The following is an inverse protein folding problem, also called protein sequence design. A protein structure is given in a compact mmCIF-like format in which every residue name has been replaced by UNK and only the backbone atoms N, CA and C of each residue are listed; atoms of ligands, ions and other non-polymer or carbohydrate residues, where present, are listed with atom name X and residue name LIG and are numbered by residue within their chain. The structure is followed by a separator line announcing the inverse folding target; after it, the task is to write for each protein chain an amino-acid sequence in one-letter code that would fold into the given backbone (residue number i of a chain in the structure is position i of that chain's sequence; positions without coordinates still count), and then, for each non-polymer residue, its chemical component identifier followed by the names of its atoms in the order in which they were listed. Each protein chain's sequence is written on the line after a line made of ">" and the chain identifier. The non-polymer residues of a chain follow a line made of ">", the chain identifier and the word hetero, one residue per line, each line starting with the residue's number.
data_IF_127957766335
#
_entry.id   IF_127957766335
#
_cell.length_a   1.000
_cell.length_b   1.000
_cell.length_c   1.000
_cell.angle_alpha   90.00
_cell.angle_beta   90.00
_cell.angle_gamma   90.00
#
_symmetry.space_group_name_H-M   'P 1'
#
loop_
_entity.id
_entity.type
_entity.pdbx_description
1 polymer ?
#
# COMPACT_ATOMS: atom_id res chain seq x y z
N UNK A 1 10.24 -5.50 33.22
CA UNK A 1 11.14 -5.00 32.12
C UNK A 1 10.59 -4.07 31.32
N UNK A 2 11.21 -2.99 30.22
CA UNK A 2 10.51 -1.60 29.98
C UNK A 2 11.20 -2.32 28.45
N UNK A 3 10.43 -2.93 27.50
CA UNK A 3 10.91 -3.76 26.20
C UNK A 3 11.05 -2.76 24.98
N UNK A 4 10.27 -1.31 24.99
CA UNK A 4 10.39 -0.43 24.32
C UNK A 4 11.58 0.95 24.71
N UNK A 5 11.95 1.24 24.24
CA UNK A 5 12.98 2.60 24.57
C UNK A 5 13.02 3.64 23.15
N UNK A 6 13.22 4.39 22.85
CA UNK A 6 13.68 5.86 22.40
C UNK A 6 14.70 6.25 23.04
N UNK A 7 15.57 6.83 22.30
CA UNK A 7 17.03 7.39 22.73
C UNK A 7 17.08 8.46 21.30
N UNK A 8 17.30 9.37 22.11
CA UNK A 8 17.66 10.91 21.06
C UNK A 8 18.88 11.62 21.92
N UNK A 9 19.67 12.51 21.34
CA UNK A 9 20.15 13.55 21.94
C UNK A 9 20.09 13.91 23.20
N UNK A 10 19.23 14.20 23.61
CA UNK A 10 18.27 14.44 24.89
C UNK A 10 18.42 13.89 26.24
N UNK A 11 18.12 12.26 25.96
CA UNK A 11 17.24 11.26 26.71
C UNK A 11 17.29 10.30 26.37
N UNK A 12 16.88 9.02 26.77
CA UNK A 12 16.43 8.05 26.90
C UNK A 12 15.06 7.76 27.71
N UNK A 13 13.75 7.38 26.78
CA UNK A 13 12.67 7.03 27.33
C UNK A 13 12.47 5.79 27.22
N UNK A 14 12.10 4.81 28.07
CA UNK A 14 11.79 3.61 28.23
C UNK A 14 10.25 3.69 28.49
N UNK A 15 9.54 2.48 28.01
CA UNK A 15 7.87 2.43 27.89
C UNK A 15 7.55 1.00 28.18
N UNK A 16 6.67 0.78 29.04
CA UNK A 16 6.07 -1.11 29.78
C UNK A 16 5.74 -1.38 28.58
N UNK A 17 5.63 -2.49 28.51
CA UNK A 17 4.79 -3.02 27.52
C UNK A 17 3.40 -3.31 26.94
N UNK A 18 2.98 -3.16 28.12
CA UNK A 18 1.50 -2.61 28.37
C UNK A 18 1.19 -0.90 28.27
N UNK A 19 2.54 -0.33 27.47
CA UNK A 19 2.21 1.20 27.30
C UNK A 19 1.46 1.97 28.52
N UNK A 20 1.83 1.68 29.62
CA UNK A 20 1.11 2.40 30.99
C UNK A 20 2.13 3.11 31.82
N UNK A 21 3.18 2.89 31.64
CA UNK A 21 4.40 3.34 32.63
C UNK A 21 5.12 3.43 31.25
N UNK A 22 5.85 4.92 32.06
CA UNK A 22 7.05 5.45 30.74
C UNK A 22 8.13 5.77 32.44
N UNK A 23 9.50 6.08 31.51
CA UNK A 23 10.21 6.66 32.72
C UNK A 23 11.02 6.99 31.33
N UNK A 24 11.64 8.72 31.81
CA UNK A 24 12.71 9.58 31.47
C UNK A 24 14.22 9.40 31.58
N UNK A 25 14.92 9.40 30.97
CA UNK A 25 16.92 9.37 31.50
C UNK A 25 17.42 10.37 30.74
N UNK A 26 17.94 11.34 31.44
CA UNK A 26 18.41 12.51 30.37
C UNK A 26 20.01 12.61 31.61
N UNK A 27 20.66 11.42 32.16
CA UNK A 27 21.88 11.17 32.73
C UNK A 27 22.83 10.86 31.68
N UNK A 28 23.92 11.52 31.14
CA UNK A 28 24.77 10.97 30.23
C UNK A 28 25.26 9.18 29.77
N UNK A 29 25.61 9.04 31.07
CA UNK A 29 25.64 7.41 30.83
C UNK A 29 24.68 6.22 30.77
N UNK A 30 23.66 6.68 31.10
CA UNK A 30 22.55 6.25 30.89
C UNK A 30 22.13 5.95 29.73
N UNK A 31 21.90 7.47 29.04
CA UNK A 31 21.64 7.74 27.54
C UNK A 31 22.72 7.01 26.25
N UNK A 32 23.86 7.05 26.80
CA UNK A 32 25.03 6.36 26.29
C UNK A 32 24.88 4.87 26.38
N UNK A 33 23.98 4.14 27.33
CA UNK A 33 23.86 2.85 27.41
C UNK A 33 23.28 2.56 26.82
N UNK A 34 21.58 2.93 26.18
CA UNK A 34 20.86 2.82 25.66
C UNK A 34 21.09 3.13 23.98
N UNK A 35 21.63 4.41 23.76
CA UNK A 35 22.70 4.34 22.44
C UNK A 35 23.35 3.10 22.02
N UNK A 36 24.17 2.60 22.65
CA UNK A 36 24.93 1.66 22.42
C UNK A 36 23.92 -0.03 22.53
N UNK A 37 23.11 0.26 23.16
CA UNK A 37 22.07 -1.16 23.10
C UNK A 37 21.14 -0.67 21.74
N UNK A 38 20.78 0.37 21.19
CA UNK A 38 20.30 0.36 20.57
C UNK A 38 21.32 -0.16 18.93
N UNK A 39 22.41 0.83 19.03
CA UNK A 39 23.24 0.30 17.38
C UNK A 39 23.21 -1.55 17.82
N UNK A 40 23.42 -2.41 18.66
CA UNK A 40 23.17 -3.36 18.63
C UNK A 40 21.87 -4.13 17.92
N UNK A 41 20.87 -3.73 18.50
CA UNK A 41 19.69 -3.73 17.57
C UNK A 41 19.25 -3.60 16.44
N UNK A 42 19.62 -2.36 16.08
CA UNK A 42 19.96 -1.95 14.81
C UNK A 42 20.44 -2.36 13.79
N UNK A 43 21.98 -3.10 13.91
CA UNK A 43 22.41 -3.65 13.08
C UNK A 43 21.87 -4.97 13.32
N UNK A 44 21.44 -5.87 13.97
CA UNK A 44 20.42 -6.91 14.04
C UNK A 44 19.51 -7.06 13.39
N UNK A 45 18.70 -5.70 13.22
CA UNK A 45 16.94 -5.65 13.09
C UNK A 45 17.68 -5.13 11.50
N UNK A 46 16.22 -6.37 11.09
CA UNK A 46 16.06 -5.67 9.19
C UNK A 46 15.31 -4.61 9.25
N UNK A 47 15.36 -3.61 8.57
CA UNK A 47 14.76 -1.97 7.97
C UNK A 47 13.06 -2.51 7.87
N UNK A 48 12.97 -1.29 8.66
CA UNK A 48 11.13 -1.28 8.73
C UNK A 48 10.50 -0.46 8.07
N UNK A 49 11.34 0.58 7.86
CA UNK A 49 11.40 1.81 7.13
C UNK A 49 12.02 2.15 5.84
N UNK A 50 11.40 1.95 4.69
CA UNK A 50 12.50 2.21 3.70
C UNK A 50 12.41 3.79 2.91
N UNK A 51 12.91 4.49 2.72
CA UNK A 51 12.93 5.73 2.11
C UNK A 51 12.92 5.30 -0.02
N UNK A 52 12.23 6.00 -0.21
CA UNK A 52 12.56 5.80 -1.84
C UNK A 52 12.10 6.74 -2.58
N UNK A 53 12.19 7.13 -4.10
CA UNK A 53 12.11 8.40 -4.71
C UNK A 53 11.71 8.09 -6.07
N UNK A 54 11.59 6.76 -6.16
CA UNK A 54 11.28 6.12 -7.78
C UNK A 54 10.64 5.22 -7.61
N UNK A 55 10.02 4.54 -8.63
CA UNK A 55 9.00 3.60 -8.88
C UNK A 55 10.26 2.37 -8.84
N UNK A 56 11.37 2.41 -9.60
CA UNK A 56 12.42 1.21 -9.18
C UNK A 56 12.70 1.22 -7.20
N UNK A 57 12.65 2.02 -6.99
CA UNK A 57 13.49 1.88 -5.68
C UNK A 57 12.25 1.85 -4.68
N UNK A 58 11.10 2.17 -5.14
CA UNK A 58 9.88 1.49 -4.45
C UNK A 58 9.78 -0.01 -4.40
N UNK A 59 9.65 -0.98 -5.58
CA UNK A 59 9.78 -1.94 -5.83
C UNK A 59 11.02 -2.73 -5.08
N UNK A 60 12.16 -2.12 -4.95
CA UNK A 60 13.32 -2.83 -4.23
C UNK A 60 12.91 -2.91 -3.15
N UNK A 61 12.28 -2.04 -2.63
CA UNK A 61 11.84 -1.65 -0.91
C UNK A 61 10.90 -3.22 -0.54
N UNK A 62 9.64 -2.92 -1.66
CA UNK A 62 8.91 -4.05 -1.71
C UNK A 62 9.42 -5.60 -1.64
N UNK A 63 10.91 -6.04 -2.12
CA UNK A 63 11.20 -7.50 -2.74
C UNK A 63 12.26 -7.28 -1.46
N UNK A 64 12.58 -6.24 -0.54
CA UNK A 64 13.32 -6.33 0.78
C UNK A 64 12.43 -7.07 1.82
N UNK A 65 11.29 -6.82 1.60
CA UNK A 65 10.28 -7.00 2.62
C UNK A 65 10.04 -8.65 2.65
N UNK A 66 10.28 -9.00 1.13
CA UNK A 66 9.85 -10.52 1.10
C UNK A 66 9.90 -11.80 1.95
N UNK A 67 11.23 -11.49 2.93
CA UNK A 67 11.28 -12.50 4.01
C UNK A 67 9.45 -12.26 5.12
N UNK A 68 9.28 -11.63 5.28
CA UNK A 68 8.13 -11.37 5.99
C UNK A 68 7.07 -12.09 5.26
N UNK A 69 6.77 -12.35 3.91
CA UNK A 69 6.02 -13.04 3.30
C UNK A 69 6.48 -14.63 3.01
N UNK A 70 7.80 -15.44 3.29
CA UNK A 70 7.67 -16.12 2.07
C UNK A 70 7.13 -17.58 2.70
N UNK A 71 6.14 -17.04 4.08
CA UNK A 71 5.50 -18.48 4.23
C UNK A 71 4.11 -18.61 4.08
N UNK A 72 3.58 -17.95 3.33
CA UNK A 72 2.21 -17.33 2.96
C UNK A 72 1.41 -17.76 1.56
N UNK A 73 2.06 -18.80 1.00
CA UNK A 73 1.01 -19.13 -0.14
C UNK A 73 -0.23 -19.30 0.62
N UNK A 74 -1.44 -18.16 0.03
CA UNK A 74 -2.97 -18.99 -0.26
C UNK A 74 -3.64 -17.60 1.44
N UNK A 75 -3.16 -17.11 1.72
CA UNK A 75 -3.11 -15.59 2.92
C UNK A 75 -4.48 -14.88 1.70
N UNK A 76 -4.97 -13.97 2.94
CA UNK A 76 -5.59 -13.01 2.40
C UNK A 76 -4.98 -11.50 2.40
N UNK A 77 -5.05 -10.96 1.22
CA UNK A 77 -4.92 -9.29 1.13
C UNK A 77 -5.20 -9.15 1.28
N UNK A 78 -5.36 -7.38 2.23
CA UNK A 78 -6.52 -6.18 2.10
C UNK A 78 -5.93 -5.62 1.85
N UNK A 79 -6.13 -4.11 0.79
CA UNK A 79 -5.33 -3.19 0.44
C UNK A 79 -6.43 -2.05 0.62
N UNK A 80 -5.97 -0.91 1.41
CA UNK A 80 -6.54 0.10 1.33
C UNK A 80 -5.94 0.75 0.85
N UNK A 81 -6.38 1.67 -0.41
CA UNK A 81 -5.80 2.75 -0.83
C UNK A 81 -7.34 3.74 -1.26
N UNK A 82 -6.84 5.27 -1.81
CA UNK A 82 -7.92 5.94 -1.76
C UNK A 82 -8.63 6.22 -2.76
N UNK A 83 -7.59 5.65 -4.28
CA UNK A 83 -8.30 4.99 -5.42
C UNK A 83 -8.74 3.30 -5.65
N UNK A 84 -9.63 2.94 -6.86
CA UNK A 84 -9.43 1.18 -6.95
C UNK A 84 -8.27 1.19 -7.48
N UNK A 85 -7.48 0.20 -7.01
CA UNK A 85 -5.85 -0.03 -6.76
C UNK A 85 -5.97 -0.34 -8.15
N UNK A 86 -5.50 -0.86 -9.07
CA UNK A 86 -5.31 -1.22 -10.46
C UNK A 86 -3.54 -2.03 -11.14
N UNK A 87 -3.16 -2.45 -9.85
CA UNK A 87 -1.98 -2.45 -9.58
C UNK A 87 -1.28 -4.09 -9.74
N UNK A 88 -2.37 -5.09 -10.12
CA UNK A 88 -2.99 -6.29 -10.26
C UNK A 88 -3.18 -6.77 -12.25
N UNK A 89 -3.25 -5.33 -12.59
CA UNK A 89 -3.64 -5.00 -14.39
C UNK A 89 -2.44 -4.79 -14.96
N UNK A 90 -1.24 -4.04 -13.86
CA UNK A 90 -0.14 -3.12 -14.79
C UNK A 90 1.00 -4.70 -15.32
N UNK A 91 1.41 -4.12 -16.51
CA UNK A 91 2.26 -5.02 -17.36
C UNK A 91 3.70 -4.31 -17.34
N UNK A 92 4.25 -5.48 -17.80
CA UNK A 92 6.08 -4.68 -17.79
C UNK A 92 6.24 -3.56 -18.38
N UNK A 93 5.31 -3.36 -19.77
CA UNK A 93 5.56 -2.23 -20.57
C UNK A 93 4.45 -1.13 -19.74
N UNK A 94 3.76 -0.96 -18.73
CA UNK A 94 2.90 -0.02 -18.49
C UNK A 94 4.16 0.63 -17.28
N UNK A 95 4.50 -0.31 -16.17
CA UNK A 95 5.63 -0.18 -15.83
C UNK A 95 7.33 0.82 -16.63
N UNK A 96 7.29 0.12 -17.71
CA UNK A 96 8.52 1.34 -18.64
C UNK A 96 7.62 2.57 -18.71
N UNK A 97 6.46 2.70 -18.91
CA UNK A 97 5.84 4.23 -18.90
C UNK A 97 5.56 4.98 -17.99
N UNK A 98 5.71 4.15 -16.54
CA UNK A 98 5.53 4.40 -15.65
C UNK A 98 6.58 5.93 -15.07
N UNK A 99 7.63 4.96 -15.31
CA UNK A 99 9.29 6.00 -14.76
C UNK A 99 9.28 7.24 -15.58
N UNK A 100 9.57 8.17 -14.72
CA UNK A 100 9.85 9.79 -14.69
C UNK A 100 11.15 9.75 -15.38
N UNK A 101 12.26 9.03 -15.77
CA UNK A 101 13.33 8.84 -16.61
C UNK A 101 13.75 7.77 -17.35
N UNK A 102 14.17 8.03 -18.68
CA UNK A 102 14.88 6.84 -19.52
C UNK A 102 16.07 6.09 -18.85
N UNK A 103 16.75 7.01 -17.80
CA UNK A 103 17.73 6.02 -17.01
C UNK A 103 16.84 4.83 -16.44
N UNK A 104 15.75 5.99 -15.53
CA UNK A 104 14.90 4.63 -14.65
C UNK A 104 14.49 3.53 -15.27
N UNK A 105 13.97 3.92 -16.67
CA UNK A 105 12.97 3.22 -17.93
C UNK A 105 14.81 2.00 -17.91
N UNK A 106 15.29 2.60 -18.37
CA UNK A 106 16.44 1.10 -19.01
C UNK A 106 16.82 0.41 -17.61
N UNK A 107 16.05 0.95 -16.36
CA UNK A 107 16.83 0.00 -14.96
C UNK A 107 15.92 -1.39 -14.58
N UNK A 108 15.41 -2.55 -15.91
CA UNK A 108 14.85 -3.35 -15.33
C UNK A 108 13.48 -3.48 -15.17
N UNK A 109 12.66 -2.85 -16.04
CA UNK A 109 11.25 -2.86 -15.76
C UNK A 109 10.59 -4.41 -15.81
N UNK A 110 11.63 -5.34 -16.16
CA UNK A 110 11.29 -6.62 -16.18
C UNK A 110 11.69 -7.06 -14.65
N UNK A 111 11.94 -7.16 -13.99
CA UNK A 111 13.04 -7.18 -12.68
C UNK A 111 11.42 -6.72 -11.74
N UNK A 112 11.50 -5.15 -11.64
CA UNK A 112 10.06 -4.22 -11.18
C UNK A 112 8.61 -5.41 -11.28
N UNK A 113 8.43 -5.59 -12.35
CA UNK A 113 7.40 -6.19 -12.82
C UNK A 113 7.46 -8.09 -12.41
N UNK A 114 8.66 -8.29 -11.75
CA UNK A 114 8.73 -9.89 -11.39
C UNK A 114 8.55 -9.52 -9.88
N UNK A 115 8.75 -8.65 -9.50
CA UNK A 115 8.87 -8.47 -7.64
C UNK A 115 7.05 -7.76 -7.69
N UNK A 116 6.15 -7.26 -8.87
CA UNK A 116 4.78 -6.71 -8.36
C UNK A 116 4.34 -8.62 -8.53
N UNK A 117 4.62 -8.86 -9.67
CA UNK A 117 4.06 -10.42 -10.02
C UNK A 117 4.11 -11.15 -8.47
N UNK A 118 5.27 -11.40 -8.06
CA UNK A 118 5.59 -12.50 -6.79
C UNK A 118 4.87 -11.66 -6.11
N UNK A 119 4.72 -10.40 -5.53
CA UNK A 119 4.04 -9.42 -4.37
C UNK A 119 2.32 -10.18 -4.37
N UNK A 120 1.85 -9.97 -5.73
CA UNK A 120 0.41 -9.88 -5.87
C UNK A 120 0.11 -11.60 -5.63
N UNK A 121 0.69 -12.52 -6.34
CA UNK A 121 0.69 -13.71 -7.07
C UNK A 121 0.53 -14.52 -5.44
N UNK A 122 1.20 -13.55 -3.91
CA UNK A 122 1.53 -14.46 -2.94
C UNK A 122 -0.47 -14.94 -2.23
N UNK A 123 -0.97 -13.46 -2.85
CA UNK A 123 -2.69 -13.86 -2.27
C UNK A 123 -2.84 -14.27 -2.66
N UNK A 124 -4.09 -15.41 -2.22
CA UNK A 124 -5.09 -16.07 -2.40
C UNK A 124 -6.36 -15.45 -2.84
N UNK A 125 -6.79 -14.13 -2.34
CA UNK A 125 -7.68 -13.44 -2.08
C UNK A 125 -7.07 -11.81 -1.70
N UNK A 126 -7.45 -11.04 -2.64
CA UNK A 126 -7.42 -9.32 -2.94
C UNK A 126 -8.61 -8.84 -2.08
N UNK A 127 -8.13 -8.06 -1.29
CA UNK A 127 -9.84 -7.22 -0.71
C UNK A 127 -9.17 -5.94 -1.12
N UNK A 128 -9.90 -5.22 -2.40
CA UNK A 128 -9.47 -3.88 -2.55
C UNK A 128 -10.63 -2.98 -1.69
N UNK A 129 -10.02 -2.33 -1.04
CA UNK A 129 -11.14 -0.90 -0.55
C UNK A 129 -10.18 0.35 -0.75
N UNK A 130 -11.13 0.88 -1.24
CA UNK A 130 -11.25 2.51 -1.87
C UNK A 130 -12.56 3.81 -1.17
N UNK A 131 -12.38 4.69 -1.20
CA UNK A 131 -13.12 5.35 -0.63
C UNK A 131 -13.88 5.64 -2.05
N UNK A 132 -15.46 6.19 -2.01
CA UNK A 132 -16.40 7.06 -2.86
C UNK A 132 -15.75 8.25 -3.85
N UNK A 133 -15.17 9.03 -3.17
CA UNK A 133 -14.57 9.77 -3.41
C UNK A 133 -13.08 9.83 -4.57
N UNK A 134 -12.51 9.10 -4.12
CA UNK A 134 -11.43 8.60 -4.99
C UNK A 134 -11.80 7.34 -6.34
N UNK A 135 -13.04 6.81 -5.81
CA UNK A 135 -13.45 6.36 -6.73
C UNK A 135 -14.52 7.81 -8.11
N UNK A 136 -14.72 8.70 -8.24
CA UNK A 136 -14.73 9.44 -8.53
C UNK A 136 -13.42 10.14 -9.16
N UNK A 137 -12.62 10.03 -8.32
CA UNK A 137 -11.33 10.79 -8.80
C UNK A 137 -10.97 10.20 -9.89
N UNK A 138 -11.06 8.93 -9.88
CA UNK A 138 -10.42 7.34 -10.54
C UNK A 138 -11.15 7.93 -11.70
N UNK A 139 -12.42 8.27 -12.34
CA UNK A 139 -12.99 8.16 -13.64
C UNK A 139 -12.93 9.56 -14.01
N UNK A 140 -13.28 10.58 -13.38
CA UNK A 140 -13.06 11.98 -13.47
C UNK A 140 -11.83 12.47 -13.84
N UNK A 141 -10.81 12.66 -13.00
CA UNK A 141 -9.38 13.28 -13.68
C UNK A 141 -8.76 12.89 -15.10
N UNK A 142 -8.64 13.81 -15.36
CA UNK A 142 -7.26 13.33 -16.76
C UNK A 142 -6.20 12.64 -16.23
N UNK A 143 -5.47 13.01 -15.31
CA UNK A 143 -4.49 12.01 -14.72
C UNK A 143 -4.81 11.56 -13.61
N UNK A 144 -3.90 10.32 -13.53
CA UNK A 144 -4.13 9.60 -12.48
C UNK A 144 -2.71 8.69 -12.47
N UNK A 145 -1.73 8.79 -11.51
CA UNK A 145 -1.25 8.11 -10.78
C UNK A 145 -1.35 6.72 -10.23
N UNK A 146 -0.81 5.85 -10.21
CA UNK A 146 -0.86 4.24 -9.53
C UNK A 146 -0.19 4.83 -8.18
N UNK A 147 1.49 5.22 -8.05
CA UNK A 147 2.13 5.67 -6.90
C UNK A 147 2.10 6.99 -6.89
N UNK A 148 2.70 7.95 -7.29
CA UNK A 148 2.08 9.46 -7.21
C UNK A 148 2.73 10.77 -7.88
N UNK A 149 2.27 11.27 -8.09
CA UNK A 149 3.13 12.28 -9.61
C UNK A 149 4.42 12.56 -9.24
N UNK A 150 5.12 12.42 -7.96
CA UNK A 150 6.38 12.82 -7.74
C UNK A 150 7.19 12.14 -7.95
N UNK A 151 7.08 10.57 -8.22
CA UNK A 151 7.62 9.28 -8.58
C UNK A 151 7.43 8.66 -9.95
N UNK A 152 6.03 9.08 -10.55
CA UNK A 152 6.35 8.07 -11.96
C UNK A 152 5.18 9.60 -12.44
N UNK A 153 4.69 9.01 -14.03
CA UNK A 153 4.02 9.46 -15.05
C UNK A 153 2.66 8.78 -14.60
N UNK A 154 1.88 9.42 -15.22
CA UNK A 154 0.46 9.43 -15.17
C UNK A 154 0.04 8.35 -16.14
N UNK A 155 -1.02 7.49 -15.89
CA UNK A 155 -1.70 6.43 -16.38
C UNK A 155 -2.83 7.59 -17.46
N UNK A 156 -2.40 6.63 -18.93
CA UNK A 156 -3.68 7.54 -19.43
C UNK A 156 -5.07 6.57 -19.31
N UNK A 157 -6.01 7.20 -19.37
CA UNK A 157 -7.56 7.59 -19.12
C UNK A 157 -8.30 5.86 -19.71
N UNK A 158 -7.87 5.69 -20.61
CA UNK A 158 -8.43 4.36 -21.96
C UNK A 158 -7.57 3.22 -21.14
N UNK A 159 -6.04 3.61 -20.86
CA UNK A 159 -5.36 2.29 -20.10
C UNK A 159 -5.76 2.10 -18.67
N UNK A 160 -5.73 2.74 -18.05
CA UNK A 160 -6.45 2.64 -16.69
C UNK A 160 -8.16 1.96 -16.67
N UNK A 161 -8.97 2.34 -17.61
CA UNK A 161 -10.35 1.26 -17.21
C UNK A 161 -10.12 0.07 -17.80
N UNK A 162 -8.97 -0.17 -19.33
CA UNK A 162 -8.55 -1.36 -19.79
C UNK A 162 -8.17 -2.43 -18.87
N UNK A 163 -7.08 -1.57 -17.91
CA UNK A 163 -7.13 -2.20 -16.77
C UNK A 163 -7.82 -2.86 -15.63
N UNK A 164 -8.71 -1.80 -15.30
CA UNK A 164 -9.48 -2.35 -13.89
C UNK A 164 -10.54 -3.12 -14.47
N UNK A 165 -11.04 -2.79 -15.65
CA UNK A 165 -12.10 -3.93 -16.64
C UNK A 165 -11.67 -5.19 -17.04
N UNK A 166 -9.98 -5.44 -17.27
CA UNK A 166 -9.30 -6.92 -17.39
C UNK A 166 -9.84 -7.54 -16.20
N UNK A 167 -8.78 -6.64 -14.72
CA UNK A 167 -9.40 -7.06 -13.49
C UNK A 167 -10.65 -7.84 -13.37
N UNK A 168 -11.38 -6.69 -13.40
CA UNK A 168 -12.83 -7.39 -12.77
C UNK A 168 -13.25 -8.36 -13.78
N UNK A 169 -12.97 -8.91 -15.06
CA UNK A 169 -13.61 -9.84 -15.83
C UNK A 169 -12.73 -11.08 -15.57
N UNK A 170 -11.48 -11.34 -14.92
CA UNK A 170 -10.89 -11.91 -14.65
C UNK A 170 -10.94 -13.31 -13.96
N UNK A 171 -11.24 -13.06 -12.52
CA UNK A 171 -11.85 -13.59 -11.78
C UNK A 171 -12.62 -12.99 -10.50
N UNK A 172 -13.82 -13.22 -10.42
CA UNK A 172 -14.60 -12.69 -9.20
C UNK A 172 -14.05 -13.41 -7.54
N UNK A 173 -13.81 -14.52 -7.72
CA UNK A 173 -13.21 -15.17 -6.29
C UNK A 173 -11.92 -14.46 -5.44
N UNK A 174 -11.10 -14.23 -6.57
CA UNK A 174 -9.68 -13.67 -6.25
C UNK A 174 -9.24 -12.09 -5.76
N UNK A 175 -10.70 -11.26 -6.73
CA UNK A 175 -10.60 -9.91 -6.76
C UNK A 175 -11.85 -9.13 -6.13
N UNK A 176 -12.01 -8.64 -4.87
CA UNK A 176 -12.74 -7.91 -3.81
C UNK A 176 -12.77 -6.79 -4.27
N UNK A 177 -13.72 -6.44 -4.61
CA UNK A 177 -13.33 -4.54 -5.03
C UNK A 177 -14.74 -4.60 -3.81
N UNK A 178 -14.29 -3.64 -2.80
CA UNK A 178 -15.25 -2.63 -1.73
C UNK A 178 -15.25 -1.38 -1.46
N UNK A 179 -16.39 -0.29 -1.89
CA UNK A 179 -16.23 0.80 -1.77
C UNK A 179 -16.76 1.12 -0.51
N UNK A 180 -15.57 2.42 0.85
CA UNK A 180 -16.07 2.78 1.96
C UNK A 180 -16.79 4.36 1.03
N UNK A 181 -17.88 4.49 1.97
CA UNK A 181 -18.35 5.63 1.64
C UNK A 181 -17.97 7.00 2.31
N UNK A 182 -17.70 6.72 3.19
CA UNK A 182 -16.40 7.94 4.28
C UNK A 182 -14.90 7.50 3.58
N UNK A 183 -14.00 8.82 3.11
CA UNK A 183 -12.80 8.75 3.05
C UNK A 183 -11.94 9.30 4.60
N UNK A 184 -11.26 7.75 4.64
CA UNK A 184 -10.32 8.27 5.93
C UNK A 184 -8.87 8.33 5.55
N UNK A 185 -8.50 8.11 4.27
CA UNK A 185 -7.54 8.50 3.33
C UNK A 185 -7.19 9.76 3.20
N UNK A 186 -8.06 10.71 3.01
CA UNK A 186 -8.21 12.14 2.56
C UNK A 186 -7.36 13.19 3.25
N UNK A 187 -7.01 12.46 4.63
CA UNK A 187 -6.48 13.34 5.65
C UNK A 187 -5.41 12.85 6.18
N UNK A 188 -4.56 11.82 5.69
CA UNK A 188 -3.65 10.91 6.13
C UNK A 188 -2.59 11.03 4.76
N UNK A 189 -1.56 11.87 4.99
CA UNK A 189 -0.77 11.73 3.98
C UNK A 189 0.09 9.70 3.35
N UNK A 190 -1.10 8.87 4.15
CA UNK A 190 -1.29 7.63 3.05
C UNK A 190 -1.69 7.40 1.56
N UNK A 191 -0.60 7.00 1.32
CA UNK A 191 -1.20 6.33 -0.34
C UNK A 191 -1.70 5.19 -0.29
N UNK A 192 -1.25 3.68 0.34
CA UNK A 192 -1.83 2.69 0.78
C UNK A 192 -1.34 1.98 1.71
N UNK A 193 -2.16 1.21 2.46
CA UNK A 193 -2.06 0.16 3.51
C UNK A 193 -2.51 -1.42 3.25
N UNK A 194 -1.24 -1.60 2.94
CA UNK A 194 -1.73 -3.63 2.66
C UNK A 194 -1.52 -4.15 3.63
N UNK A 195 -2.47 -4.65 4.08
CA UNK A 195 -2.87 -5.51 5.64
C UNK A 195 -3.09 -7.12 5.18
N UNK A 196 -2.47 -8.11 5.51
CA UNK A 196 -2.12 -9.51 5.31
C UNK A 196 -2.64 -10.35 7.08
N UNK A 197 -3.33 -11.06 6.51
CA UNK A 197 -4.34 -11.66 7.91
C UNK A 197 -3.76 -12.27 8.62
N UNK A 198 -1.99 -12.88 8.02
CA UNK A 198 -1.46 -13.59 9.73
C UNK A 198 -0.26 -12.25 10.47
N UNK A 199 -0.57 -11.15 10.32
CA UNK A 199 -0.23 -10.26 10.54
C UNK A 199 0.94 -9.09 10.02
N UNK A 200 1.14 -9.37 9.00
CA UNK A 200 1.97 -8.56 7.95
C UNK A 200 1.55 -7.65 7.62
N UNK A 201 1.53 -6.18 7.42
CA UNK A 201 1.25 -4.75 8.00
C UNK A 201 2.47 -3.96 6.88
N UNK A 202 2.14 -3.47 5.52
CA UNK A 202 2.87 -2.66 4.14
C UNK A 202 2.11 -1.26 4.73
N UNK A 203 2.95 -0.20 5.06
CA UNK A 203 2.63 1.21 4.68
C UNK A 203 2.96 1.94 3.79
N UNK A 204 2.44 2.81 3.33
CA UNK A 204 3.33 3.68 2.00
C UNK A 204 2.58 5.05 2.45
N UNK A 205 3.57 5.93 2.81
CA UNK A 205 3.39 6.93 3.10
C UNK A 205 4.24 8.38 2.58
N UNK A 206 3.34 9.58 2.59
CA UNK A 206 4.31 10.83 2.12
C UNK A 206 4.61 11.48 3.22
N UNK A 207 5.74 12.36 3.27
CA UNK A 207 5.97 13.41 4.21
C UNK A 207 6.75 14.42 3.42
N UNK A 208 6.55 15.56 3.35
CA UNK A 208 7.12 16.63 2.53
C UNK A 208 7.82 16.14 0.93
N UNK A 209 7.07 15.43 0.10
CA UNK A 209 8.06 14.87 -0.74
C UNK A 209 8.83 13.44 -0.53
N UNK A 210 8.99 13.23 0.73
CA UNK A 210 9.59 11.71 0.71
C UNK A 210 8.52 10.60 0.86
N UNK A 211 8.72 9.91 0.16
CA UNK A 211 8.10 8.70 0.31
C UNK A 211 8.87 7.89 1.42
N UNK A 212 7.51 6.72 1.95
CA UNK A 212 8.58 5.84 3.15
C UNK A 212 7.22 4.72 2.82
N UNK A 213 8.18 3.26 2.92
CA UNK A 213 7.47 2.37 3.13
C UNK A 213 7.73 1.69 4.48
N UNK A 214 6.59 1.47 5.21
CA UNK A 214 6.76 1.03 6.10
C UNK A 214 6.07 -0.10 6.34
N UNK A 215 7.32 -1.50 7.13
CA UNK A 215 6.99 -3.09 7.41
C UNK A 215 6.49 -2.85 9.08
N UNK A 216 5.34 -3.83 8.92
CA UNK A 216 5.15 -4.42 10.68
C UNK A 216 4.87 -5.70 10.34
N UNK A 217 5.05 -6.29 11.74
CA UNK A 217 4.58 -7.74 11.35
C UNK A 217 4.40 -8.30 13.19
N UNK A 218 2.87 -7.63 13.16
CA UNK A 218 2.18 -7.71 14.46
C UNK A 218 0.64 -8.00 14.28
N UNK A 219 0.47 -9.04 14.64
CA UNK A 219 -0.78 -9.85 14.43
C UNK A 219 -1.76 -9.18 14.99
N UNK A 220 -1.92 -8.50 16.51
CA UNK A 220 -2.43 -7.95 17.40
C UNK A 220 -3.07 -6.74 16.58
N UNK A 221 -2.58 -5.84 15.43
CA UNK A 221 -2.93 -4.72 15.37
C UNK A 221 -3.55 -5.25 13.88
N UNK A 222 -2.95 -6.01 13.06
CA UNK A 222 -3.82 -6.44 12.14
C UNK A 222 -5.02 -6.81 11.98
N UNK A 223 -5.12 -7.83 12.73
CA UNK A 223 -6.43 -8.78 13.52
C UNK A 223 -7.16 -7.00 13.92
N UNK A 224 -6.99 -6.30 14.61
CA UNK A 224 -7.70 -4.93 15.08
C UNK A 224 -8.39 -4.65 13.77
N UNK A 225 -7.41 -3.93 12.93
CA UNK A 225 -7.96 -3.26 11.72
C UNK A 225 -8.87 -4.02 10.67
N UNK A 226 -8.72 -5.20 10.59
CA UNK A 226 -9.30 -6.24 10.04
C UNK A 226 -10.64 -6.51 10.98
N UNK A 227 -11.02 -6.99 12.49
CA UNK A 227 -12.19 -6.81 12.49
C UNK A 227 -13.12 -5.53 12.63
N UNK A 228 -12.48 -4.26 12.55
CA UNK A 228 -12.55 -3.06 12.18
C UNK A 228 -13.51 -2.76 10.83
N UNK A 229 -12.72 -3.55 10.06
CA UNK A 229 -13.24 -3.53 8.58
C UNK A 229 -14.51 -4.56 8.76
N UNK A 230 -14.42 -5.47 9.10
CA UNK A 230 -15.99 -6.06 9.11
C UNK A 230 -16.88 -5.43 9.97
N UNK A 231 -16.63 -5.15 10.59
CA UNK A 231 -17.56 -4.36 11.56
C UNK A 231 -18.40 -2.88 10.76
N UNK A 232 -16.97 -2.26 9.79
CA UNK A 232 -17.88 -1.41 8.66
C UNK A 232 -18.60 -2.23 7.41
N UNK A 233 -18.10 -3.10 7.47
CA UNK A 233 -19.31 -4.13 6.61
C UNK A 233 -20.47 -4.34 6.75
N UNK A 234 -20.65 -4.62 8.51
CA UNK A 234 -21.86 -5.17 9.07
C UNK A 234 -22.81 -3.64 9.01
N UNK A 235 -22.06 -2.97 9.48
CA UNK A 235 -22.61 -1.23 9.27
C UNK A 235 -23.19 -0.71 8.13
N UNK A 236 -22.96 -1.49 6.92
CA UNK A 236 -23.13 -1.36 5.45
C UNK A 236 -22.15 0.25 4.87
N UNK A 237 -21.33 0.59 5.92
CA UNK A 237 -20.62 2.00 5.40
C UNK A 237 -19.61 1.28 4.39
N UNK A 238 -19.26 0.05 4.39
CA UNK A 238 -18.33 -0.74 3.10
C UNK A 238 -19.39 -1.06 2.50
N UNK A 239 -19.40 -1.28 1.05
CA UNK A 239 -20.45 -1.79 -0.23
C UNK A 239 -19.68 -3.32 -0.17
N UNK A 240 -20.67 -3.87 -0.58
CA UNK A 240 -20.59 -5.46 -1.14
C UNK A 240 -19.90 -5.94 -2.14
N UNK A 241 -18.95 -6.66 -2.13
CA UNK A 241 -18.25 -6.52 -3.44
C UNK A 241 -18.76 -6.83 -4.79
N UNK A 242 -19.97 -7.51 -4.57
CA UNK A 242 -20.36 -7.71 -5.87
C UNK A 242 -21.20 -6.33 -6.58
N UNK A 243 -21.93 -5.94 -5.90
CA UNK A 243 -22.75 -4.44 -6.81
C UNK A 243 -21.26 -3.64 -6.89
N UNK A 244 -20.11 -3.11 -6.13
CA UNK A 244 -18.82 -2.50 -6.59
C UNK A 244 -18.16 -2.53 -7.48
N UNK A 245 -18.26 -4.41 -7.85
CA UNK A 245 -18.00 -4.79 -9.21
C UNK A 245 -18.61 -4.53 -10.45
N UNK A 246 -19.42 -4.77 -10.17
CA UNK A 246 -21.09 -4.59 -11.29
C UNK A 246 -20.78 -3.00 -11.35
N UNK A 247 -20.74 -1.91 -10.31
CA UNK A 247 -21.04 -0.60 -10.77
C UNK A 247 -19.57 -0.06 -11.58
N UNK A 248 -18.47 -0.41 -11.37
CA UNK A 248 -16.77 -0.25 -11.51
C UNK A 248 -17.15 -0.79 -13.39
N UNK A 249 -17.40 -1.94 -13.33
CA UNK A 249 -17.93 -2.48 -15.00
C UNK A 249 -18.56 -1.50 -15.83
N UNK A 250 -19.71 -1.38 -15.24
CA UNK A 250 -20.66 -0.32 -15.86
C UNK A 250 -19.90 0.97 -16.05
N UNK A 251 -19.45 1.66 -15.32
CA UNK A 251 -18.60 2.93 -15.39
C UNK A 251 -17.32 2.81 -16.82
N UNK A 252 -16.65 1.83 -16.33
CA UNK A 252 -15.66 1.06 -17.66
C UNK A 252 -16.15 1.06 -18.65
N UNK A 253 -17.36 0.66 -18.97
CA UNK A 253 -17.90 0.22 -20.42
C UNK A 253 -18.69 1.30 -20.93
N UNK A 254 -19.49 2.59 -20.30
CA UNK A 254 -19.71 3.61 -20.60
C UNK A 254 -18.33 4.70 -20.86
N UNK A 255 -17.38 4.73 -20.69
CA UNK A 255 -16.49 5.21 -21.20
C UNK A 255 -15.95 4.94 -21.86
N UNK A 256 -15.74 4.06 -22.26
CA UNK A 256 -14.97 3.08 -23.45
C UNK A 256 -15.97 3.70 -24.87
N UNK A 257 -17.21 3.68 -24.51
CA UNK A 257 -18.41 3.63 -25.60
C UNK A 257 -18.09 5.17 -25.80
N UNK A 258 -17.78 5.97 -24.74
CA UNK A 258 -18.25 8.00 -25.13
C UNK A 258 -16.50 8.25 -26.05
N UNK A 259 -15.39 7.11 -25.85
CA UNK A 259 -14.25 7.67 -26.72
C UNK A 259 -13.93 6.71 -27.73
N UNK A 260 -14.89 6.14 -28.48
CA UNK A 260 -14.75 5.71 -29.92
C UNK A 260 -15.48 6.97 -30.42
N UNK A 261 -14.49 7.58 -31.44
CA UNK A 261 -15.42 8.29 -32.55
C UNK A 261 -16.31 7.65 -33.28
N UNK A 262 -17.35 8.17 -33.07
CA UNK A 262 -18.38 7.94 -33.88
C UNK A 262 -18.27 7.99 -35.35
N UNK A 263 -17.54 6.59 -35.96
CA UNK A 263 -17.75 6.63 -37.30
C UNK A 263 -18.28 7.43 -38.16
N UNK A 264 -18.49 8.57 -38.84
CA UNK A 264 -18.99 9.50 -39.57
C UNK A 264 -19.07 8.64 -41.10
#
# INVERSE_FOLDING_TARGET
>A
MFPYFIVTERGALTISRDCTKAMWFCQPATVSLYEKQYAVLFDRSNPFCYKFFSVPEFFQAINRTRNMFNERQGEELYILAKHPCISSGISERDLQTMYLSEEESGYNANICYAYLVDYITRAKCEHIIFSEQGMQEFFQNDLYYEYSESISTPIPKERRYEMLSSILKQNSDRWRFQMLKYSFMDHANIHGLDIWNDGAIILVMNFHENFFLITLKEKSISSAILAYLHYLEELKVLSSSAETADMLLKKCQFHQKTMTPKSI
#
